data_IF_299423668938
#
_entry.id   IF_299423668938
#
_cell.length_a   1.000
_cell.length_b   1.000
_cell.length_c   1.000
_cell.angle_alpha   90.00
_cell.angle_beta   90.00
_cell.angle_gamma   90.00
#
_symmetry.space_group_name_H-M   'P 1'
#
loop_
_entity.id
_entity.type
_entity.pdbx_description
1 polymer ?
#
# COMPACT_ATOMS: atom_id res chain seq x y z
N UNK A 1 3.24 -30.39 30.90
CA UNK A 1 2.09 -29.38 29.56
C UNK A 1 1.00 -30.38 29.13
N UNK A 2 -0.27 -29.82 29.87
CA UNK A 2 -1.39 -30.39 28.75
C UNK A 2 -1.43 -29.29 27.07
N UNK A 3 -0.94 -30.42 26.52
CA UNK A 3 -1.56 -29.59 24.98
C UNK A 3 -3.16 -29.16 25.09
N UNK A 4 -2.88 -27.68 24.91
CA UNK A 4 -4.30 -27.19 24.26
C UNK A 4 -4.96 -26.99 23.18
N UNK A 5 -5.52 -28.01 23.13
CA UNK A 5 -5.96 -28.27 21.33
C UNK A 5 -6.98 -26.81 21.09
N UNK A 6 -6.12 -25.70 20.55
CA UNK A 6 -6.93 -24.86 19.86
C UNK A 6 -7.75 -24.68 18.67
N UNK A 7 -7.93 -25.68 18.20
CA UNK A 7 -9.24 -26.44 17.44
C UNK A 7 -9.66 -27.42 18.00
N UNK A 8 -10.09 -27.56 18.98
CA UNK A 8 -11.03 -28.59 19.70
C UNK A 8 -12.63 -27.41 19.54
N UNK A 9 -13.52 -28.15 19.34
CA UNK A 9 -14.81 -27.38 19.15
C UNK A 9 -15.68 -26.34 19.51
N UNK A 10 -15.01 -26.45 21.22
CA UNK A 10 -15.11 -25.45 22.10
C UNK A 10 -14.15 -24.45 22.13
N UNK A 11 -13.33 -24.94 21.66
CA UNK A 11 -12.31 -23.47 20.92
C UNK A 11 -12.65 -22.71 19.70
N UNK A 12 -12.89 -23.00 18.75
CA UNK A 12 -13.40 -22.63 17.78
C UNK A 12 -14.90 -21.78 17.76
N UNK A 13 -15.31 -22.60 18.55
CA UNK A 13 -16.76 -21.13 18.66
C UNK A 13 -16.75 -20.50 19.63
N UNK A 14 -15.84 -20.53 20.59
CA UNK A 14 -15.94 -19.43 20.99
C UNK A 14 -14.38 -17.82 20.45
N UNK A 15 -13.96 -18.83 19.43
CA UNK A 15 -12.60 -17.93 18.97
C UNK A 15 -13.26 -17.22 17.88
N UNK A 16 -14.49 -17.87 17.02
CA UNK A 16 -14.97 -17.75 15.73
C UNK A 16 -15.43 -15.97 15.64
N UNK A 17 -16.18 -15.71 17.21
CA UNK A 17 -16.62 -14.13 17.00
C UNK A 17 -15.16 -13.13 17.15
N UNK A 18 -14.24 -13.46 17.30
CA UNK A 18 -13.29 -12.99 17.46
C UNK A 18 -12.34 -12.80 16.27
N UNK A 19 -12.41 -14.01 15.56
CA UNK A 19 -11.77 -14.11 14.09
C UNK A 19 -12.72 -13.28 13.24
N UNK A 20 -14.09 -13.29 13.80
CA UNK A 20 -14.76 -12.59 12.48
C UNK A 20 -14.90 -11.40 12.55
N UNK A 21 -14.20 -10.56 13.97
CA UNK A 21 -14.08 -9.32 14.24
C UNK A 21 -12.88 -8.64 13.95
N UNK A 22 -11.66 -9.86 13.74
CA UNK A 22 -10.42 -9.44 13.41
C UNK A 22 -10.15 -9.23 12.10
N UNK A 23 -10.92 -10.36 11.00
CA UNK A 23 -11.43 -10.03 9.82
C UNK A 23 -11.55 -9.26 9.60
N UNK A 24 -13.14 -8.30 9.55
CA UNK A 24 -14.01 -7.39 9.21
C UNK A 24 -13.20 -5.96 10.00
N UNK A 25 -12.66 -5.95 10.85
CA UNK A 25 -11.72 -4.79 10.92
C UNK A 25 -10.44 -4.51 10.32
N UNK A 26 -9.46 -5.71 10.31
CA UNK A 26 -8.43 -6.08 8.84
C UNK A 26 -9.15 -5.37 7.53
N UNK A 27 -10.26 -5.90 7.33
CA UNK A 27 -10.63 -5.57 5.50
C UNK A 27 -10.93 -4.47 5.88
N UNK A 28 -11.54 -3.61 6.95
CA UNK A 28 -11.99 -2.31 7.07
C UNK A 28 -10.37 -1.63 6.75
N UNK A 29 -9.77 -1.78 7.77
CA UNK A 29 -8.45 -0.79 7.45
C UNK A 29 -7.70 -0.79 5.97
N UNK A 30 -7.99 -2.01 5.44
CA UNK A 30 -7.53 -2.74 4.16
C UNK A 30 -7.85 -1.21 3.72
N UNK A 31 -9.26 -1.17 3.18
CA UNK A 31 -10.43 -0.85 2.21
C UNK A 31 -10.07 0.73 2.30
N UNK A 32 -9.75 0.94 4.05
CA UNK A 32 -9.49 2.66 3.72
C UNK A 32 -8.27 2.87 3.24
N UNK A 33 -6.79 2.13 3.32
CA UNK A 33 -5.76 2.12 2.94
C UNK A 33 -5.68 1.96 1.63
N UNK A 34 -6.47 1.01 0.75
CA UNK A 34 -7.03 1.29 -0.65
C UNK A 34 -7.16 2.26 -1.21
N UNK A 35 -8.32 2.96 -0.70
CA UNK A 35 -8.75 4.15 -0.94
C UNK A 35 -8.10 5.27 -0.52
N UNK A 36 -7.21 5.30 0.08
CA UNK A 36 -6.03 6.36 0.65
C UNK A 36 -4.59 6.20 -1.10
N UNK A 37 -4.47 5.43 -1.08
CA UNK A 37 -3.85 4.88 -2.53
C UNK A 37 -4.33 5.18 -3.41
N UNK A 38 -5.25 5.04 -3.54
CA UNK A 38 -5.87 5.57 -4.84
C UNK A 38 -6.65 6.91 -5.01
N UNK A 39 -6.47 7.52 -4.23
CA UNK A 39 -6.67 9.19 -4.31
C UNK A 39 -5.59 9.89 -4.52
N UNK A 40 -4.38 9.13 -3.97
CA UNK A 40 -3.40 9.98 -3.97
C UNK A 40 -2.27 9.41 -5.64
N UNK A 41 -3.04 8.17 -6.40
CA UNK A 41 -2.61 7.56 -7.17
C UNK A 41 -3.26 8.78 -8.57
N UNK A 42 -4.84 9.00 -8.09
CA UNK A 42 -5.59 9.85 -8.83
C UNK A 42 -5.42 11.27 -9.07
N UNK A 43 -4.66 11.77 -7.55
CA UNK A 43 -4.50 13.48 -7.93
C UNK A 43 -3.02 13.34 -8.29
N UNK A 44 -2.20 12.54 -8.59
CA UNK A 44 -0.62 12.19 -8.74
C UNK A 44 -0.69 12.58 -10.65
N UNK A 45 -1.84 11.67 -10.88
CA UNK A 45 -2.35 11.57 -12.21
C UNK A 45 -3.00 12.97 -12.87
N UNK A 46 -3.70 13.26 -12.39
CA UNK A 46 -4.63 14.62 -12.84
C UNK A 46 -3.57 15.79 -12.35
N UNK A 47 -2.51 15.65 -11.76
CA UNK A 47 -1.66 16.73 -11.94
C UNK A 47 -0.59 16.76 -12.77
N UNK A 48 0.08 15.27 -13.20
CA UNK A 48 0.36 15.08 -14.74
C UNK A 48 -0.30 15.37 -15.87
N UNK A 49 -1.54 14.99 -15.95
CA UNK A 49 -2.56 15.60 -17.01
C UNK A 49 -2.68 17.36 -17.08
N UNK A 50 -2.57 17.89 -16.18
CA UNK A 50 -2.91 19.64 -16.22
C UNK A 50 -1.14 20.04 -16.30
N UNK A 51 -0.14 19.16 -16.50
CA UNK A 51 1.42 19.54 -16.70
C UNK A 51 2.14 18.38 -17.38
N UNK A 52 1.45 18.63 -19.11
CA UNK A 52 1.44 17.45 -19.97
C UNK A 52 3.73 17.69 -20.17
N UNK A 53 3.94 18.40 -19.91
CA UNK A 53 5.34 18.38 -19.63
C UNK A 53 6.13 17.50 -19.03
N UNK A 54 5.57 17.06 -18.30
CA UNK A 54 6.30 16.05 -16.96
C UNK A 54 6.33 14.48 -17.38
N UNK A 55 5.38 14.51 -18.56
CA UNK A 55 5.37 12.86 -19.52
C UNK A 55 6.31 13.42 -20.42
N UNK A 56 7.05 14.46 -21.08
CA UNK A 56 7.64 14.47 -22.10
C UNK A 56 9.08 14.39 -20.95
N UNK A 57 9.50 15.23 -19.91
CA UNK A 57 10.64 14.88 -19.12
C UNK A 57 11.01 13.57 -18.70
N UNK A 58 9.97 12.60 -18.50
CA UNK A 58 10.00 11.23 -18.06
C UNK A 58 10.55 10.45 -19.23
N UNK A 59 10.21 10.86 -20.65
CA UNK A 59 10.54 10.30 -22.19
C UNK A 59 9.34 9.36 -21.99
N UNK A 60 8.08 9.30 -21.47
CA UNK A 60 7.22 8.66 -21.80
C UNK A 60 6.59 9.02 -22.95
N UNK A 61 6.68 10.44 -23.93
CA UNK A 61 6.40 10.11 -24.88
C UNK A 61 7.60 11.60 -25.79
N UNK A 62 7.39 11.89 -26.63
CA UNK A 62 8.15 12.44 -27.54
C UNK A 62 8.47 14.05 -27.16
N UNK A 63 9.58 14.31 -26.58
CA UNK A 63 9.94 15.39 -26.60
C UNK A 63 9.24 16.60 -26.56
N UNK A 64 8.23 17.07 -26.70
CA UNK A 64 7.86 18.41 -26.58
C UNK A 64 8.83 20.07 -26.73
N UNK A 65 9.90 20.26 -26.15
CA UNK A 65 10.73 20.92 -25.76
C UNK A 65 12.32 20.84 -25.24
N UNK A 66 13.09 21.78 -25.26
CA UNK A 66 14.20 21.00 -24.61
C UNK A 66 14.93 21.99 -23.61
N UNK A 67 14.09 22.98 -23.02
CA UNK A 67 14.37 23.55 -21.89
C UNK A 67 13.06 23.84 -21.15
N UNK A 68 13.11 24.47 -19.48
CA UNK A 68 11.86 24.45 -18.94
C UNK A 68 11.86 25.22 -18.20
N UNK A 69 11.19 25.97 -17.60
CA UNK A 69 10.87 27.27 -16.61
C UNK A 69 11.08 26.88 -15.68
N UNK A 70 11.30 27.63 -14.76
CA UNK A 70 11.01 27.69 -12.96
C UNK A 70 10.06 26.77 -12.55
N UNK A 71 8.72 27.64 -12.92
CA UNK A 71 7.47 27.01 -12.23
C UNK A 71 7.17 25.48 -13.09
N UNK A 72 7.34 25.11 -14.12
CA UNK A 72 7.83 23.64 -14.91
C UNK A 72 8.81 22.98 -13.87
N UNK A 73 9.37 23.51 -13.32
CA UNK A 73 10.75 22.59 -12.41
C UNK A 73 9.95 22.46 -11.39
N UNK A 74 9.36 23.98 -10.05
CA UNK A 74 8.57 23.76 -9.15
C UNK A 74 7.34 22.39 -9.48
N UNK A 75 6.33 22.51 -10.60
CA UNK A 75 5.62 21.17 -10.92
C UNK A 75 5.99 19.96 -10.92
N UNK A 76 7.25 19.88 -11.43
CA UNK A 76 8.15 18.67 -11.17
C UNK A 76 8.25 17.97 -9.98
N UNK A 77 8.77 19.25 -9.20
CA UNK A 77 9.21 18.66 -8.20
C UNK A 77 7.68 18.47 -7.05
N UNK A 78 6.87 19.22 -7.06
CA UNK A 78 5.72 18.56 -6.54
C UNK A 78 5.41 17.28 -6.96
N UNK A 79 5.31 17.13 -7.87
CA UNK A 79 4.77 15.26 -8.52
C UNK A 79 5.80 14.34 -8.11
N UNK A 80 6.91 14.98 -8.44
CA UNK A 80 8.17 13.49 -7.80
C UNK A 80 7.85 12.97 -6.01
N UNK A 81 7.36 14.87 -5.55
CA UNK A 81 6.71 14.66 -4.31
C UNK A 81 5.47 13.42 -4.12
N UNK A 82 4.59 13.46 -4.69
CA UNK A 82 3.72 12.82 -5.04
C UNK A 82 3.97 11.15 -5.54
N UNK A 83 5.11 10.75 -6.02
CA UNK A 83 5.56 9.65 -6.54
C UNK A 83 6.06 8.84 -5.25
N UNK A 84 6.90 9.56 -4.87
CA UNK A 84 7.73 9.28 -3.45
C UNK A 84 6.40 8.81 -2.55
N UNK A 85 5.52 9.52 -2.06
CA UNK A 85 4.27 9.59 -1.16
C UNK A 85 3.85 7.76 -1.12
N UNK A 86 3.75 7.40 -2.89
CA UNK A 86 2.91 6.50 -3.31
C UNK A 86 3.95 5.25 -3.41
N UNK A 87 5.33 5.10 -3.45
CA UNK A 87 6.31 4.72 -3.31
C UNK A 87 6.65 3.97 -1.93
N UNK A 88 6.02 5.37 -1.22
CA UNK A 88 6.65 4.89 0.35
C UNK A 88 5.39 4.32 1.28
N UNK A 89 3.95 3.88 0.35
CA UNK A 89 2.76 3.76 0.77
C UNK A 89 2.87 1.71 -0.22
N UNK A 90 3.41 1.74 -0.97
CA UNK A 90 3.82 0.10 -1.46
C UNK A 90 4.61 -0.24 -0.58
N UNK A 91 6.04 0.28 -0.88
CA UNK A 91 6.62 -0.34 0.23
C UNK A 91 6.60 -0.68 1.81
N UNK A 92 5.68 -0.06 2.53
CA UNK A 92 5.29 -0.30 3.34
C UNK A 92 3.99 -1.33 3.42
N UNK A 93 3.25 -1.96 2.55
CA UNK A 93 2.24 -2.97 2.12
C UNK A 93 3.33 -4.02 2.15
N UNK A 94 4.38 -4.34 1.05
CA UNK A 94 4.95 -5.20 1.05
C UNK A 94 5.78 -5.67 1.80
N UNK A 95 6.10 -4.18 2.84
CA UNK A 95 7.25 -5.25 4.01
C UNK A 95 5.43 -5.45 5.21
N UNK A 96 4.59 -5.28 5.09
CA UNK A 96 3.54 -5.89 6.04
C UNK A 96 2.92 -7.70 5.55
N UNK A 97 2.85 -7.54 4.22
CA UNK A 97 2.95 -8.86 3.40
C UNK A 97 3.74 -9.72 4.10
N UNK A 98 5.20 -9.29 3.96
CA UNK A 98 6.14 -9.96 3.90
C UNK A 98 6.89 -10.45 5.52
N UNK A 99 5.90 -9.65 6.29
CA UNK A 99 6.14 -9.88 7.92
C UNK A 99 5.11 -10.81 8.50
N UNK A 100 3.67 -10.65 7.72
CA UNK A 100 2.42 -11.68 7.81
C UNK A 100 3.01 -13.20 7.29
N UNK A 101 3.96 -13.21 6.14
CA UNK A 101 4.28 -14.37 6.26
C UNK A 101 5.41 -14.80 7.03
N UNK A 102 5.96 -13.99 7.32
CA UNK A 102 7.22 -14.91 8.31
C UNK A 102 6.71 -15.05 9.58
N UNK A 103 5.49 -14.05 10.20
CA UNK A 103 4.70 -14.70 11.17
C UNK A 103 4.15 -16.46 11.19
N UNK A 104 3.23 -16.43 9.45
CA UNK A 104 2.82 -17.65 9.26
C UNK A 104 3.63 -19.27 9.43
N UNK A 105 5.24 -18.58 8.82
CA UNK A 105 6.11 -19.40 8.85
C UNK A 105 6.91 -19.85 10.30
N UNK A 106 6.56 -19.17 11.01
CA UNK A 106 7.31 -19.08 12.31
C UNK A 106 5.88 -20.15 13.21
N UNK A 107 4.70 -19.88 12.72
CA UNK A 107 3.63 -20.17 13.56
C UNK A 107 3.38 -22.15 12.77
N UNK A 108 4.21 -22.17 11.72
CA UNK A 108 3.76 -23.69 11.21
C UNK A 108 4.72 -24.82 11.53
N UNK A 109 6.59 -24.25 11.94
CA UNK A 109 7.33 -24.65 12.49
C UNK A 109 7.15 -24.53 14.12
N UNK A 110 6.25 -24.03 15.11
CA UNK A 110 6.42 -24.09 15.95
C UNK A 110 6.87 -23.17 17.37
N UNK A 111 7.67 -22.50 16.42
CA UNK A 111 8.36 -21.26 17.32
C UNK A 111 7.29 -20.34 17.99
N UNK A 112 6.29 -19.72 17.52
CA UNK A 112 5.22 -19.19 17.69
C UNK A 112 4.20 -20.13 17.66
#
# INVERSE_FOLDING_TARGET
MKFIDLLSEEYTTLMSPFLDRLDEKSCSELEQKCEKYRKLNEKASQFARQNYFIFDFFEIRELSQESYSKEQMQALKKYLEYQRQIDDYEHMEFYKTGFADCITLLSMIGIL
#
